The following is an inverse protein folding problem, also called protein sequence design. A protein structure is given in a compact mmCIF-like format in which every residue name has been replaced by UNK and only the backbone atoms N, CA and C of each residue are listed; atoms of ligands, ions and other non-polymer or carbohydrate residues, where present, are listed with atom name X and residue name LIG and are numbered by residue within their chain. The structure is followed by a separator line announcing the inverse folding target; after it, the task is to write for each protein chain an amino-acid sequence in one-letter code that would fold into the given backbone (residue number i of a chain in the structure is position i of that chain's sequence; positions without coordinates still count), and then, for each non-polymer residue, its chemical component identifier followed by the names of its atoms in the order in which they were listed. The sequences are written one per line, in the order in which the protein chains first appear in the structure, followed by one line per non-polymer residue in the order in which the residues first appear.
data_IF_210529960459
#
_entry.id   IF_210529960459
#
_cell.length_a   1.000
_cell.length_b   1.000
_cell.length_c   1.000
_cell.angle_alpha   90.00
_cell.angle_beta   90.00
_cell.angle_gamma   90.00
#
_symmetry.space_group_name_H-M   'P 1'
#
loop_
_entity.id
_entity.type
_entity.pdbx_description
1 polymer ?
#
# COMPACT_ATOMS: atom_id res chain seq x y z
N UNK A 1 3.23 -11.73 -16.53
CA UNK A 1 2.52 -10.97 -16.14
C UNK A 1 3.71 -10.45 -14.66
N UNK A 2 3.12 -9.35 -13.37
CA UNK A 2 3.98 -8.90 -12.59
C UNK A 2 2.70 -8.98 -11.46
N UNK A 3 3.22 -10.18 -10.12
CA UNK A 3 2.51 -9.94 -9.35
C UNK A 3 2.84 -8.68 -8.66
N UNK A 4 1.65 -8.46 -7.84
CA UNK A 4 1.65 -6.92 -7.19
C UNK A 4 0.28 -6.21 -7.37
N UNK A 5 -0.26 -4.83 -6.60
CA UNK A 5 0.67 -4.09 -5.34
C UNK A 5 1.14 -5.60 -4.16
N UNK A 6 2.23 -5.28 -3.85
CA UNK A 6 2.81 -5.84 -2.59
C UNK A 6 2.41 -5.69 -1.26
N UNK A 7 2.25 -6.27 -0.56
CA UNK A 7 1.44 -5.54 1.00
C UNK A 7 2.51 -6.14 2.00
N UNK A 8 3.20 -5.34 2.98
CA UNK A 8 3.97 -5.84 4.01
C UNK A 8 3.52 -5.63 5.17
N UNK A 9 3.66 -6.26 5.90
CA UNK A 9 2.99 -6.11 7.60
C UNK A 9 4.79 -6.81 8.69
N UNK A 10 5.23 -5.80 9.43
CA UNK A 10 5.63 -6.28 10.80
C UNK A 10 5.06 -6.44 11.85
N UNK A 11 5.70 -7.51 12.44
CA UNK A 11 5.82 -8.01 13.82
C UNK A 11 6.50 -9.01 13.68
N UNK A 12 6.57 -9.18 15.81
CA UNK A 12 7.63 -9.93 16.30
C UNK A 12 7.36 -11.27 16.22
N UNK A 13 8.33 -11.97 15.67
CA UNK A 13 8.21 -13.13 15.81
C UNK A 13 7.17 -14.62 16.77
N UNK A 14 7.26 -14.10 17.83
CA UNK A 14 6.34 -14.75 18.41
C UNK A 14 4.83 -13.80 18.58
N UNK A 15 4.33 -12.94 17.77
CA UNK A 15 3.09 -12.88 17.24
C UNK A 15 2.64 -13.25 15.80
N UNK A 16 3.93 -13.26 15.10
CA UNK A 16 3.54 -13.63 13.60
C UNK A 16 2.27 -14.51 12.93
N UNK A 17 2.42 -15.89 13.63
CA UNK A 17 1.38 -16.67 13.44
C UNK A 17 -0.16 -15.78 13.81
N UNK A 18 -0.05 -15.01 15.15
CA UNK A 18 -1.44 -14.26 15.51
C UNK A 18 -1.39 -13.25 14.01
N UNK A 19 -0.84 -12.80 14.05
CA UNK A 19 -1.06 -11.30 13.15
C UNK A 19 -1.37 -11.90 11.48
N UNK A 20 -0.69 -13.00 11.39
CA UNK A 20 -1.06 -13.81 9.93
C UNK A 20 -2.56 -14.37 9.92
N UNK A 21 -3.32 -14.93 10.74
CA UNK A 21 -4.30 -15.48 11.24
C UNK A 21 -4.98 -14.43 11.30
N UNK A 22 -4.99 -13.34 12.14
CA UNK A 22 -5.95 -12.05 12.49
C UNK A 22 -5.99 -11.58 10.37
N UNK A 23 -5.21 -11.32 9.54
CA UNK A 23 -5.08 -10.85 8.57
C UNK A 23 -6.31 -11.72 7.49
N UNK A 24 -5.38 -13.16 7.76
CA UNK A 24 -6.05 -14.02 6.78
C UNK A 24 -8.19 -14.14 7.48
N UNK A 25 -8.07 -13.70 7.95
CA UNK A 25 -9.56 -13.59 8.97
C UNK A 25 -10.75 -12.27 8.21
N UNK A 26 -9.64 -11.43 8.56
CA UNK A 26 -10.01 -10.15 7.74
C UNK A 26 -9.68 -10.12 6.28
N UNK A 27 -9.32 -10.91 5.29
CA UNK A 27 -9.20 -10.95 4.09
C UNK A 27 -10.03 -11.77 3.49
N UNK A 28 -9.79 -13.10 4.01
CA UNK A 28 -10.80 -13.81 3.14
C UNK A 28 -12.09 -13.75 2.99
N UNK A 29 -12.89 -13.89 1.63
CA UNK A 29 -14.07 -13.69 2.21
C UNK A 29 -15.24 -14.82 2.25
N UNK A 30 -16.36 -14.46 3.32
CA UNK A 30 -16.97 -14.91 4.36
C UNK A 30 -18.60 -15.33 2.95
N UNK A 31 -18.86 -16.54 3.30
CA UNK A 31 -18.12 -17.61 3.59
C UNK A 31 -16.83 -18.27 2.94
N UNK A 32 -15.63 -18.81 3.36
CA UNK A 32 -14.64 -19.32 2.37
C UNK A 32 -14.92 -20.54 1.50
N UNK A 33 -14.51 -19.75 0.14
CA UNK A 33 -14.95 -21.10 -0.90
C UNK A 33 -13.88 -21.84 -0.97
N UNK A 34 -12.22 -21.51 -0.90
CA UNK A 34 -11.10 -22.64 -0.12
C UNK A 34 -10.07 -21.80 0.17
N UNK A 35 -9.00 -22.17 1.27
CA UNK A 35 -8.20 -21.89 1.24
C UNK A 35 -7.02 -22.79 1.62
N UNK A 36 -6.26 -22.59 0.19
CA UNK A 36 -5.31 -23.46 0.35
C UNK A 36 -3.71 -23.12 1.05
N UNK A 37 -3.36 -23.77 2.14
CA UNK A 37 -2.12 -23.87 2.43
C UNK A 37 -0.90 -24.53 2.29
N UNK A 38 0.35 -23.89 1.81
CA UNK A 38 1.23 -24.47 1.33
C UNK A 38 2.30 -24.23 2.84
N UNK A 39 3.28 -25.23 3.01
CA UNK A 39 3.93 -25.40 4.31
C UNK A 39 4.98 -26.23 4.12
N UNK A 40 6.31 -25.67 2.74
CA UNK A 40 7.31 -26.89 2.56
C UNK A 40 8.27 -27.24 3.62
N UNK A 41 9.05 -28.40 3.89
CA UNK A 41 8.42 -29.37 3.35
C UNK A 41 7.03 -30.61 3.33
N UNK A 42 6.27 -29.92 4.68
CA UNK A 42 4.78 -30.57 4.57
C UNK A 42 4.23 -30.60 3.60
N UNK A 43 2.79 -31.65 3.57
CA UNK A 43 2.07 -31.74 2.30
C UNK A 43 1.18 -30.28 2.64
N UNK A 44 0.96 -29.97 1.15
CA UNK A 44 -0.28 -28.85 0.96
C UNK A 44 -1.16 -29.79 1.58
N UNK A 45 -2.40 -28.81 1.99
CA UNK A 45 -3.95 -28.82 2.14
C UNK A 45 -4.61 -27.83 1.75
N UNK A 46 -5.86 -28.29 1.64
CA UNK A 46 -7.06 -26.74 1.39
C UNK A 46 -8.14 -27.29 2.30
N UNK A 47 -9.07 -26.25 2.86
CA UNK A 47 -10.02 -26.19 4.09
C UNK A 47 -10.76 -24.85 4.00
N UNK A 48 -12.16 -24.97 3.96
CA UNK A 48 -12.97 -23.94 3.92
C UNK A 48 -13.14 -23.15 5.49
N UNK A 49 -11.56 -23.33 6.46
CA UNK A 49 -12.39 -22.80 7.89
C UNK A 49 -10.85 -21.73 8.01
N UNK A 50 -10.71 -20.69 8.32
CA UNK A 50 -9.46 -20.16 8.67
C UNK A 50 -8.75 -20.59 9.74
N UNK A 51 -9.62 -21.28 10.53
CA UNK A 51 -8.93 -21.71 11.87
C UNK A 51 -8.36 -22.72 11.88
N UNK A 52 -9.04 -23.73 10.70
CA UNK A 52 -8.30 -24.70 10.62
C UNK A 52 -6.82 -24.36 10.07
N UNK A 53 -6.82 -23.99 9.03
CA UNK A 53 -5.91 -22.92 8.28
C UNK A 53 -4.55 -22.57 9.18
N UNK A 54 -5.01 -21.78 10.29
CA UNK A 54 -3.99 -20.93 11.10
C UNK A 54 -3.61 -21.89 12.37
N UNK A 55 -4.16 -23.10 12.46
CA UNK A 55 -3.88 -24.32 13.53
C UNK A 55 -3.00 -24.89 12.86
N UNK A 56 -3.09 -25.26 11.96
CA UNK A 56 -2.05 -25.73 10.95
C UNK A 56 -0.72 -25.52 10.63
N UNK A 57 -0.64 -24.46 9.98
CA UNK A 57 0.04 -23.20 10.28
C UNK A 57 1.17 -22.94 11.39
N UNK A 58 0.30 -22.90 13.01
CA UNK A 58 1.03 -22.43 13.86
C UNK A 58 1.43 -23.95 14.25
N UNK A 59 1.29 -25.07 14.25
CA UNK A 59 2.00 -26.33 14.08
C UNK A 59 3.21 -26.39 13.69
N UNK A 60 3.81 -25.64 11.90
CA UNK A 60 4.53 -25.75 11.15
C UNK A 60 5.61 -24.61 11.48
N UNK A 61 5.16 -23.64 11.74
CA UNK A 61 5.35 -22.50 12.12
C UNK A 61 6.59 -22.68 13.58
N UNK A 62 7.76 -22.04 12.50
CA UNK A 62 8.89 -22.78 13.67
C UNK A 62 9.74 -23.39 12.77
N UNK A 63 9.84 -24.16 11.90
CA UNK A 63 9.95 -25.23 11.17
C UNK A 63 10.45 -24.65 9.47
N UNK A 64 9.72 -23.96 9.09
CA UNK A 64 9.66 -23.16 8.21
C UNK A 64 8.50 -22.38 8.09
N UNK A 65 8.58 -21.68 6.38
CA UNK A 65 7.82 -20.55 6.00
C UNK A 65 6.48 -21.30 5.61
N UNK A 66 5.55 -20.07 6.00
CA UNK A 66 4.09 -20.89 5.41
C UNK A 66 3.08 -19.70 4.46
N UNK A 67 2.68 -20.61 3.53
CA UNK A 67 1.89 -19.71 2.68
C UNK A 67 0.57 -19.88 2.84
N UNK A 68 -1.00 -19.06 2.42
CA UNK A 68 -2.23 -19.41 2.22
C UNK A 68 -2.43 -18.56 0.78
N UNK A 69 -3.26 -19.53 0.12
CA UNK A 69 -3.51 -18.93 -0.82
C UNK A 69 -5.67 -18.93 -0.54
N UNK A 70 -6.52 -17.75 -1.10
CA UNK A 70 -7.35 -17.68 -0.84
C UNK A 70 -8.08 -16.65 -1.54
N UNK A 71 -9.46 -16.43 -1.47
CA UNK A 71 -9.95 -15.45 -2.32
C UNK A 71 -10.89 -14.29 -1.30
N UNK A 72 -9.95 -13.05 -1.79
CA UNK A 72 -10.45 -11.68 -1.07
C UNK A 72 -12.21 -11.30 -1.90
N UNK A 73 -12.44 -11.05 -1.38
CA UNK A 73 -14.01 -10.07 -1.81
C UNK A 73 -13.68 -8.48 -1.80
N UNK A 74 -12.84 -7.78 -3.07
CA UNK A 74 -13.05 -6.55 -2.78
C UNK A 74 -14.41 -5.21 -2.45
N UNK A 75 -14.30 -4.59 -1.81
CA UNK A 75 -15.27 -3.46 -2.07
C UNK A 75 -15.57 -3.36 -3.40
N UNK A 76 -15.55 -3.10 -4.45
CA UNK A 76 -16.09 -3.45 -5.71
C UNK A 76 -16.94 -4.46 -6.22
N UNK A 77 -16.56 -5.38 -5.33
CA UNK A 77 -17.27 -6.64 -5.31
C UNK A 77 -16.46 -7.58 -6.38
N UNK A 78 -15.16 -7.37 -6.82
CA UNK A 78 -14.28 -8.16 -7.57
C UNK A 78 -14.08 -9.34 -6.49
N UNK A 79 -13.60 -10.48 -7.00
CA UNK A 79 -12.97 -11.26 -6.44
C UNK A 79 -11.35 -11.14 -6.96
N UNK A 80 -10.81 -11.12 -5.66
CA UNK A 80 -9.27 -11.48 -6.09
C UNK A 80 -8.55 -12.41 -4.96
N UNK A 81 -7.89 -13.31 -6.10
CA UNK A 81 -7.17 -14.05 -5.25
C UNK A 81 -5.71 -13.69 -5.01
N UNK A 82 -5.53 -13.85 -3.58
CA UNK A 82 -4.92 -13.39 -3.24
C UNK A 82 -3.35 -14.97 -2.28
N UNK A 83 -2.68 -14.21 -2.15
CA UNK A 83 -1.61 -14.97 -1.54
C UNK A 83 -0.85 -14.31 -0.38
N UNK A 84 -1.06 -15.12 0.67
CA UNK A 84 -0.73 -14.23 2.31
C UNK A 84 0.84 -15.41 2.83
N UNK A 85 1.49 -14.57 2.96
CA UNK A 85 3.13 -15.44 3.38
C UNK A 85 3.67 -15.03 5.03
N UNK A 86 3.78 -16.17 5.35
CA UNK A 86 4.47 -15.70 6.89
C UNK A 86 5.53 -16.50 6.90
N UNK A 87 6.37 -15.53 7.25
CA UNK A 87 8.37 -15.78 6.78
C UNK A 87 8.56 -16.13 8.54
N UNK A 88 9.91 -17.03 8.75
CA UNK A 88 10.41 -17.13 10.11
C UNK A 88 11.46 -16.02 10.36
N UNK A 89 12.00 -16.14 11.41
CA UNK A 89 13.03 -14.30 11.50
C UNK A 89 13.98 -15.62 10.64
N UNK A 90 14.17 -16.71 10.91
CA UNK A 90 15.76 -16.99 9.67
C UNK A 90 15.76 -16.94 8.09
N UNK A 91 14.10 -17.31 8.01
CA UNK A 91 13.85 -16.82 6.63
C UNK A 91 14.08 -15.71 6.21
N UNK A 92 13.92 -14.46 7.62
CA UNK A 92 13.84 -13.06 7.37
C UNK A 92 15.44 -12.32 7.03
N UNK A 93 15.89 -13.24 8.12
CA UNK A 93 17.44 -12.80 7.88
C UNK A 93 18.05 -13.01 6.69
N UNK A 94 17.57 -14.33 6.11
CA UNK A 94 18.30 -14.68 4.37
C UNK A 94 17.67 -14.08 3.35
N UNK A 95 16.37 -13.47 3.35
CA UNK A 95 15.88 -12.98 2.32
C UNK A 95 14.73 -11.63 2.96
N UNK A 96 14.87 -10.70 3.68
CA UNK A 96 14.11 -9.98 4.38
C UNK A 96 13.05 -9.42 3.42
N UNK A 97 11.73 -10.06 3.23
CA UNK A 97 10.86 -9.82 2.12
C UNK A 97 9.77 -8.60 3.17
N UNK A 98 9.43 -9.49 4.50
CA UNK A 98 8.85 -8.58 5.08
C UNK A 98 7.84 -9.79 6.36
N UNK A 99 8.29 -10.11 7.29
CA UNK A 99 7.33 -11.17 8.03
C UNK A 99 6.21 -11.58 8.20
N UNK A 100 5.41 -10.60 7.36
CA UNK A 100 4.14 -11.02 6.64
C UNK A 100 4.30 -10.11 5.78
N UNK A 101 3.90 -10.99 4.14
CA UNK A 101 4.05 -10.47 3.08
C UNK A 101 2.45 -11.10 2.54
N UNK A 102 1.72 -10.43 1.68
CA UNK A 102 0.57 -10.42 0.75
C UNK A 102 0.85 -10.00 -0.86
N UNK A 103 0.18 -10.31 -1.32
CA UNK A 103 0.35 -10.21 -2.94
C UNK A 103 -0.89 -10.30 -3.85
N UNK A 104 -1.99 -9.65 -4.84
CA UNK A 104 -2.62 -10.71 -5.60
C UNK A 104 -1.73 -11.56 -6.80
N UNK A 105 -2.73 -12.48 -6.94
CA UNK A 105 -1.78 -13.68 -7.85
C UNK A 105 -1.28 -12.78 -9.29
N UNK A 106 -1.93 -11.69 -10.19
CA UNK A 106 -1.95 -10.75 -11.14
C UNK A 106 -1.73 -9.23 -10.87
N UNK A 107 -1.15 -8.27 -10.71
CA UNK A 107 -1.02 -6.70 -10.92
C UNK A 107 -2.67 -6.17 -11.24
N UNK A 108 -3.39 -6.99 -12.41
CA UNK A 108 -4.76 -7.07 -13.48
C UNK A 108 -5.59 -6.92 -12.10
N UNK A 109 -5.45 -7.77 -11.28
CA UNK A 109 -6.45 -8.22 -10.09
C UNK A 109 -6.89 -7.08 -8.96
N UNK A 110 -5.78 -5.55 -8.89
CA UNK A 110 -5.90 -5.15 -7.95
C UNK A 110 -5.67 -3.55 -8.77
N UNK A 111 -5.00 -3.73 -9.98
CA UNK A 111 -4.80 -2.49 -11.21
C UNK A 111 -5.06 -2.68 -12.35
N UNK A 112 -5.96 -2.49 -12.83
CA UNK A 112 -6.53 -2.90 -14.01
C UNK A 112 -6.16 -2.68 -14.85
N UNK A 113 -5.44 -3.54 -16.04
CA UNK A 113 -4.57 -2.94 -17.37
C UNK A 113 -5.00 -2.60 -18.35
N UNK A 114 -6.62 -1.95 -18.25
CA UNK A 114 -7.39 -2.08 -19.24
C UNK A 114 -9.18 -1.64 -18.27
N UNK A 115 -9.49 -1.01 -18.86
CA UNK A 115 -10.93 -0.61 -18.45
C UNK A 115 -12.48 -0.77 -19.67
N UNK A 116 -13.51 -1.09 -19.35
CA UNK A 116 -14.37 -1.29 -20.11
C UNK A 116 -15.28 0.37 -19.66
N UNK A 117 -14.98 1.04 -20.34
CA UNK A 117 -15.56 2.37 -20.30
C UNK A 117 -16.78 2.73 -21.41
N UNK A 118 -17.82 3.56 -21.05
CA UNK A 118 -18.48 4.32 -22.03
C UNK A 118 -17.92 5.64 -22.13
N UNK A 119 -17.27 6.04 -23.29
CA UNK A 119 -16.58 7.46 -23.29
C UNK A 119 -17.57 8.64 -23.87
N UNK A 120 -19.02 7.94 -24.45
CA UNK A 120 -19.92 8.82 -24.45
C UNK A 120 -19.43 9.59 -26.11
N UNK A 121 -19.81 10.68 -26.57
CA UNK A 121 -19.63 11.29 -27.82
C UNK A 121 -18.22 12.07 -27.66
N UNK A 122 -17.45 12.87 -26.57
CA UNK A 122 -16.94 13.25 -26.66
C UNK A 122 -15.42 12.56 -26.71
N UNK A 123 -14.54 13.57 -26.83
CA UNK A 123 -13.02 12.91 -27.13
C UNK A 123 -12.37 12.52 -26.43
N UNK A 124 -11.60 11.08 -26.55
CA UNK A 124 -10.72 10.57 -25.69
C UNK A 124 -9.62 11.29 -24.56
N UNK A 125 -9.67 11.53 -23.60
CA UNK A 125 -8.66 12.39 -22.84
C UNK A 125 -8.03 11.00 -21.81
N UNK A 126 -6.50 11.13 -21.90
CA UNK A 126 -5.51 10.01 -20.95
C UNK A 126 -5.56 10.26 -19.40
N UNK A 127 -5.85 11.93 -18.83
CA UNK A 127 -5.57 12.49 -17.82
C UNK A 127 -7.24 12.25 -17.14
N UNK A 128 -8.07 12.04 -17.95
CA UNK A 128 -9.97 11.46 -17.38
C UNK A 128 -9.82 10.16 -17.26
N UNK A 129 -9.15 9.23 -18.30
CA UNK A 129 -9.24 7.80 -18.46
C UNK A 129 -8.27 7.31 -17.03
N UNK A 130 -7.08 8.53 -16.75
CA UNK A 130 -6.60 7.94 -15.76
C UNK A 130 -6.93 7.98 -14.09
N UNK A 131 -7.70 9.43 -14.28
CA UNK A 131 -8.71 9.25 -12.74
C UNK A 131 -9.87 8.53 -12.54
N UNK A 132 -10.15 8.13 -13.64
CA UNK A 132 -11.22 6.75 -13.58
C UNK A 132 -10.64 5.71 -12.82
N UNK A 133 -9.22 5.39 -13.53
CA UNK A 133 -8.60 4.16 -12.71
C UNK A 133 -8.05 4.14 -11.45
N UNK A 134 -7.74 5.41 -11.45
CA UNK A 134 -7.16 6.13 -10.02
C UNK A 134 -8.94 5.43 -8.54
N UNK A 135 -10.19 5.79 -9.39
CA UNK A 135 -10.61 5.75 -8.42
C UNK A 135 -11.34 4.12 -8.40
N UNK A 136 -11.14 3.33 -9.47
CA UNK A 136 -11.09 1.56 -9.26
C UNK A 136 -10.32 1.28 -8.44
N UNK A 137 -9.23 1.88 -7.95
CA UNK A 137 -7.99 1.19 -7.60
C UNK A 137 -7.91 1.34 -6.23
N UNK A 138 -7.99 2.72 -5.84
CA UNK A 138 -8.18 3.47 -4.49
C UNK A 138 -9.36 2.84 -3.54
N UNK A 139 -10.60 2.46 -3.73
CA UNK A 139 -11.07 1.75 -2.97
C UNK A 139 -11.01 0.34 -2.42
N UNK A 140 -10.79 -0.28 -3.17
CA UNK A 140 -9.83 -1.62 -3.03
C UNK A 140 -8.65 -1.77 -2.23
N UNK A 141 -7.87 -0.88 -2.55
CA UNK A 141 -6.67 -0.62 -1.90
C UNK A 141 -7.19 -0.20 -0.59
N UNK A 142 -7.71 0.82 -0.42
CA UNK A 142 -7.79 1.63 1.23
C UNK A 142 -8.62 -0.09 2.00
N UNK A 143 -10.05 -0.54 1.54
CA UNK A 143 -10.54 -1.48 1.79
C UNK A 143 -9.29 -2.41 2.60
N UNK A 144 -8.57 -2.99 1.13
CA UNK A 144 -7.18 -3.97 1.97
C UNK A 144 -6.65 -3.78 2.83
N UNK A 145 -6.06 -2.36 2.80
CA UNK A 145 -5.23 -1.82 3.56
C UNK A 145 -5.83 -1.73 5.49
N UNK A 146 -7.22 -1.07 5.28
CA UNK A 146 -7.54 -1.21 6.67
C UNK A 146 -8.70 -2.87 6.86
N UNK A 147 -8.36 -3.54 6.52
CA UNK A 147 -8.52 -4.75 6.47
C UNK A 147 -7.08 -5.38 7.54
N UNK A 148 -6.29 -4.95 6.70
CA UNK A 148 -5.20 -4.93 7.16
C UNK A 148 -4.46 -4.83 8.67
N UNK A 149 -5.36 -3.45 8.85
CA UNK A 149 -5.52 -2.83 9.81
C UNK A 149 -6.37 -3.38 10.80
N UNK A 150 -7.06 -4.40 10.71
CA UNK A 150 -8.50 -5.02 11.04
C UNK A 150 -8.01 -5.71 12.76
N UNK A 151 -9.06 -5.53 13.42
CA UNK A 151 -8.30 -4.99 14.62
C UNK A 151 -8.22 -5.99 16.34
N UNK A 152 -7.66 -6.64 16.25
CA UNK A 152 -7.57 -7.42 17.70
C UNK A 152 -7.24 -6.46 18.16
N UNK A 153 -6.58 -5.12 18.45
CA UNK A 153 -6.39 -4.14 19.53
C UNK A 153 -5.46 -5.05 20.19
N UNK A 154 -4.18 -6.05 19.98
CA UNK A 154 -3.39 -6.50 20.85
C UNK A 154 -1.99 -6.09 19.98
N UNK A 155 -2.58 -4.83 18.73
CA UNK A 155 -0.99 -4.34 18.13
C UNK A 155 -0.33 -5.26 17.09
N UNK A 156 -0.92 -6.18 16.74
CA UNK A 156 0.22 -7.52 16.36
C UNK A 156 1.09 -7.04 15.49
N UNK A 157 0.62 -6.27 14.36
CA UNK A 157 1.08 -5.22 13.01
C UNK A 157 1.33 -4.24 13.74
N UNK A 158 2.40 -3.47 13.81
CA UNK A 158 2.86 -2.59 14.06
C UNK A 158 3.23 -1.37 13.30
N UNK A 159 3.36 -1.68 12.08
CA UNK A 159 3.27 -0.80 10.82
C UNK A 159 3.41 -1.35 9.47
N UNK A 160 3.18 -1.39 8.40
CA UNK A 160 2.93 -2.00 7.00
C UNK A 160 3.27 -1.10 6.02
N UNK A 161 3.28 -1.43 4.72
CA UNK A 161 2.92 -0.65 3.57
C UNK A 161 3.47 -1.20 2.54
N UNK A 162 3.02 -0.76 1.62
CA UNK A 162 2.41 -1.07 -0.06
C UNK A 162 2.82 -0.82 -1.30
N UNK A 163 3.46 -1.64 -2.01
CA UNK A 163 4.37 -0.92 -3.03
C UNK A 163 4.22 -1.95 -4.25
N UNK A 164 3.83 -1.59 -5.34
CA UNK A 164 4.53 -2.26 -7.16
C UNK A 164 5.92 -2.70 -6.95
N UNK A 165 6.81 -2.67 -5.91
CA UNK A 165 8.24 -3.60 -5.98
C UNK A 165 8.05 -4.54 -5.06
N UNK A 166 8.46 -5.76 -5.59
CA UNK A 166 8.67 -7.39 -5.02
C UNK A 166 9.59 -6.88 -3.45
N UNK A 167 9.99 -5.64 -2.91
CA UNK A 167 10.71 -5.86 -1.63
C UNK A 167 10.20 -4.72 -1.14
N UNK A 168 10.37 -4.80 0.42
CA UNK A 168 9.68 -3.56 1.29
C UNK A 168 10.36 -2.36 1.27
N UNK A 169 10.36 -1.62 0.44
CA UNK A 169 10.69 -0.01 0.27
C UNK A 169 10.82 0.44 2.09
N UNK A 170 11.48 1.57 1.45
CA UNK A 170 12.04 2.64 3.02
C UNK A 170 10.54 3.66 2.62
N UNK A 171 9.52 3.33 4.01
CA UNK A 171 8.01 4.13 3.82
C UNK A 171 7.97 5.42 3.07
N UNK A 172 8.55 6.09 2.88
CA UNK A 172 8.51 7.33 1.99
C UNK A 172 8.14 7.13 0.74
N UNK A 173 9.44 5.99 0.14
CA UNK A 173 9.38 5.13 -1.15
C UNK A 173 7.97 4.43 -1.13
N UNK A 174 7.19 3.69 -0.27
CA UNK A 174 5.93 3.22 -0.83
C UNK A 174 4.66 3.58 -0.98
N UNK A 175 3.78 3.37 -1.74
CA UNK A 175 2.70 3.74 -2.56
C UNK A 175 1.30 4.11 -1.39
N UNK A 176 1.82 3.24 -0.07
CA UNK A 176 1.26 3.04 0.88
C UNK A 176 1.70 3.31 2.20
N UNK A 177 1.25 3.43 3.37
CA UNK A 177 2.01 3.35 4.92
C UNK A 177 0.74 2.55 5.52
N UNK A 178 0.77 2.07 6.38
CA UNK A 178 -0.40 2.01 7.25
C UNK A 178 -0.37 1.31 8.39
N UNK A 179 -1.19 1.36 9.68
CA UNK A 179 -1.00 1.21 11.25
C UNK A 179 0.60 2.30 11.59
N UNK A 180 1.04 3.01 11.49
CA UNK A 180 1.67 3.84 12.14
C UNK A 180 1.36 4.54 13.16
N UNK A 181 1.65 4.63 14.48
CA UNK A 181 1.34 5.12 15.43
C UNK A 181 1.06 6.86 15.25
N UNK A 182 -0.02 7.26 15.28
CA UNK A 182 -0.19 8.84 14.84
C UNK A 182 0.46 9.39 15.70
N UNK A 183 1.00 9.28 17.05
CA UNK A 183 1.64 10.54 17.86
C UNK A 183 3.16 9.95 17.57
N UNK A 184 4.02 9.16 16.63
CA UNK A 184 5.02 8.28 16.44
C UNK A 184 5.00 8.62 14.77
N UNK A 185 4.29 9.61 13.90
CA UNK A 185 4.56 9.13 12.84
C UNK A 185 5.32 9.31 12.10
N UNK A 186 6.55 10.32 12.90
CA UNK A 186 7.75 10.85 12.17
C UNK A 186 9.05 9.65 11.80
N UNK A 187 8.10 8.16 13.02
CA UNK A 187 9.43 7.06 12.96
C UNK A 187 9.40 6.56 11.15
N UNK A 188 8.29 6.84 10.11
CA UNK A 188 8.34 6.37 9.20
C UNK A 188 9.69 7.09 8.21
N UNK A 189 9.61 8.53 8.78
CA UNK A 189 11.02 9.05 8.11
C UNK A 189 12.21 8.50 8.66
N UNK A 190 12.38 9.07 9.80
CA UNK A 190 13.59 8.10 10.30
C UNK A 190 13.98 6.71 9.65
N UNK A 191 12.85 5.92 9.43
CA UNK A 191 13.07 4.45 9.36
C UNK A 191 13.45 4.66 7.22
N UNK A 192 12.79 5.23 7.19
CA UNK A 192 13.24 5.20 5.23
C UNK A 192 14.57 6.25 5.63
N UNK A 193 14.69 6.91 6.50
CA UNK A 193 16.23 7.47 6.61
C UNK A 193 17.70 6.88 6.47
N UNK A 194 17.34 5.53 7.77
CA UNK A 194 18.31 4.71 8.06
C UNK A 194 18.58 3.64 7.29
N UNK A 195 17.10 3.08 6.15
CA UNK A 195 17.39 2.23 5.27
C UNK A 195 18.04 2.82 4.23
N UNK A 196 17.74 4.23 3.53
CA UNK A 196 18.43 4.64 2.90
C UNK A 196 19.99 4.80 3.09
N UNK A 197 20.06 5.25 4.17
CA UNK A 197 21.51 5.92 4.59
C UNK A 197 22.58 4.49 4.72
N UNK A 198 21.78 3.56 5.33
CA UNK A 198 22.88 2.35 6.06
C UNK A 198 22.95 1.59 5.10
N UNK A 199 21.98 1.39 4.08
CA UNK A 199 21.21 0.44 3.04
C UNK A 199 20.94 -0.54 3.61
N UNK A 200 20.34 -0.98 4.78
CA UNK A 200 19.78 -1.73 5.28
C UNK A 200 18.09 -1.79 5.09
N UNK A 201 17.80 -3.07 5.45
CA UNK A 201 16.53 -3.70 4.78
C UNK A 201 15.19 -3.30 5.92
N UNK A 202 13.87 -2.71 5.09
CA UNK A 202 12.87 -2.60 6.33
C UNK A 202 12.36 -3.65 6.93
N UNK A 203 12.41 -4.34 6.80
CA UNK A 203 11.67 -5.54 7.31
C UNK A 203 12.62 -6.13 8.91
N UNK A 204 14.09 -6.03 8.33
CA UNK A 204 14.70 -5.99 9.28
C UNK A 204 14.41 -5.37 10.47
N UNK A 205 14.64 -3.74 10.23
CA UNK A 205 14.61 -2.72 11.08
C UNK A 205 13.25 -1.78 11.53
N UNK A 206 12.09 -2.47 11.01
CA UNK A 206 11.12 -1.94 11.18
C UNK A 206 10.59 -1.99 13.11
N UNK A 207 11.15 -2.51 13.34
CA UNK A 207 10.63 -2.72 14.94
C UNK A 207 11.77 -1.91 15.61
N UNK A 208 12.62 -1.17 15.45
CA UNK A 208 13.92 -0.94 16.05
C UNK A 208 12.80 0.22 16.82
N UNK A 209 12.94 0.47 18.42
CA UNK A 209 12.67 2.02 18.60
C UNK A 209 12.79 3.42 18.33
N UNK A 210 11.57 4.03 18.59
CA UNK A 210 12.09 5.36 17.69
C UNK A 210 13.09 6.20 18.75
N UNK A 211 13.49 5.79 19.68
CA UNK A 211 15.40 6.30 20.54
C UNK A 211 16.67 6.08 19.49
N UNK A 212 16.21 4.29 19.25
CA UNK A 212 17.12 3.72 18.39
C UNK A 212 17.46 4.14 16.99
N UNK A 213 15.85 4.29 16.22
CA UNK A 213 16.19 5.05 14.97
C UNK A 213 16.86 6.88 15.14
N UNK A 214 16.16 7.33 16.32
CA UNK A 214 16.52 8.65 16.49
C UNK A 214 18.05 8.65 16.40
N UNK A 215 18.68 8.12 17.52
CA UNK A 215 20.27 7.84 17.82
C UNK A 215 21.10 7.34 16.24
N UNK A 216 20.86 6.90 15.43
CA UNK A 216 21.19 6.41 14.20
C UNK A 216 20.96 7.81 13.20
N UNK A 217 20.25 8.56 12.94
CA UNK A 217 19.97 9.74 12.12
C UNK A 217 21.20 10.86 12.88
N UNK A 218 21.35 10.99 14.27
CA UNK A 218 21.80 11.34 15.11
C UNK A 218 23.22 11.48 14.76
N UNK A 219 23.60 9.87 14.99
CA UNK A 219 25.24 9.28 14.36
C UNK A 219 25.46 9.94 13.05
N UNK A 220 24.92 10.26 12.53
CA UNK A 220 25.30 10.88 11.25
C UNK A 220 25.79 12.09 10.98
N UNK A 221 26.80 12.37 9.64
CA UNK A 221 27.48 13.56 9.64
C UNK A 221 26.55 14.19 9.45
N UNK A 222 26.64 15.65 9.57
CA UNK A 222 25.85 16.75 9.53
C UNK A 222 25.97 17.17 7.98
N UNK A 223 24.85 17.41 7.10
CA UNK A 223 24.44 18.01 6.09
C UNK A 223 24.25 16.29 5.11
N UNK A 224 24.04 15.04 5.90
CA UNK A 224 24.22 14.03 5.51
C UNK A 224 23.09 13.70 4.75
N UNK A 225 22.61 13.57 3.35
CA UNK A 225 21.17 13.46 2.60
C UNK A 225 21.30 11.90 2.16
N UNK A 226 19.49 11.67 2.11
CA UNK A 226 19.58 10.38 0.92
C UNK A 226 18.29 10.82 -0.11
N UNK A 227 18.31 10.13 -1.05
CA UNK A 227 17.69 10.40 -1.70
C UNK A 227 16.11 9.44 -1.88
N UNK A 228 15.22 9.56 -1.18
CA UNK A 228 13.74 8.73 -1.59
C UNK A 228 13.40 8.43 -2.93
N UNK A 229 12.95 7.20 -3.65
CA UNK A 229 12.72 6.89 -4.67
C UNK A 229 11.38 7.48 -5.17
N UNK A 230 11.48 8.57 -6.09
CA UNK A 230 10.22 9.60 -6.46
C UNK A 230 10.05 8.75 -7.95
N UNK A 231 9.33 8.15 -8.18
CA UNK A 231 8.39 7.91 -9.62
C UNK A 231 8.65 9.42 -10.37
N UNK A 232 8.65 10.04 -10.15
CA UNK A 232 8.20 11.27 -10.83
C UNK A 232 9.25 12.22 -11.56
N UNK A 233 10.49 11.35 -10.86
CA UNK A 233 12.02 12.01 -11.49
C UNK A 233 12.09 13.65 -10.61
N UNK A 234 11.97 13.81 -9.50
CA UNK A 234 11.90 14.87 -8.78
C UNK A 234 12.34 14.14 -7.68
N UNK A 235 13.54 14.52 -7.66
CA UNK A 235 14.60 14.06 -6.68
C UNK A 235 14.84 14.63 -5.59
N UNK A 236 13.30 15.23 -5.03
CA UNK A 236 13.73 16.30 -3.08
C UNK A 236 14.32 15.26 -2.20
N UNK A 237 15.70 15.37 -1.81
CA UNK A 237 16.49 15.04 -1.02
C UNK A 237 16.01 15.26 0.37
N UNK A 238 15.94 14.07 1.53
CA UNK A 238 15.51 14.11 2.39
C UNK A 238 17.00 14.42 3.85
N UNK A 239 17.21 15.38 4.09
CA UNK A 239 18.47 15.61 4.94
C UNK A 239 17.95 14.68 6.59
N UNK A 240 19.21 14.85 6.82
CA UNK A 240 19.70 14.10 7.99
C UNK A 240 18.85 15.31 9.48
N UNK A 241 18.54 16.99 9.43
CA UNK A 241 18.69 17.86 9.90
C UNK A 241 16.91 17.98 9.28
N UNK A 242 16.58 17.32 8.83
CA UNK A 242 14.96 17.61 8.37
C UNK A 242 14.47 16.29 9.54
N UNK A 243 15.16 15.42 9.28
CA UNK A 243 14.47 14.16 10.29
C UNK A 243 14.29 14.63 11.55
N UNK A 244 15.71 15.18 11.82
CA UNK A 244 15.64 15.29 12.64
C UNK A 244 14.55 15.96 14.19
N UNK A 245 14.41 17.14 12.59
CA UNK A 245 13.60 18.15 13.09
C UNK A 245 12.00 17.69 13.43
N UNK A 246 11.93 17.21 12.47
CA UNK A 246 10.84 16.47 12.30
C UNK A 246 10.13 15.24 13.41
N UNK A 247 11.53 14.30 13.79
CA UNK A 247 11.28 13.78 15.45
C UNK A 247 11.02 14.43 16.30
N UNK A 248 11.07 15.88 16.95
CA UNK A 248 10.81 16.73 17.94
C UNK A 248 9.44 17.41 17.63
N UNK A 249 9.02 16.96 16.17
CA UNK A 249 7.66 17.62 16.10
C UNK A 249 6.09 17.12 16.98
N UNK A 250 5.29 17.54 17.44
CA UNK A 250 3.96 16.96 18.07
C UNK A 250 3.49 16.06 16.40
N UNK A 251 3.33 14.46 16.98
CA UNK A 251 2.89 13.88 15.99
C UNK A 251 1.49 14.38 14.95
N UNK A 252 0.76 15.20 16.20
CA UNK A 252 -0.38 15.75 15.76
C UNK A 252 -0.19 16.70 14.83
N UNK A 253 0.93 17.54 14.48
CA UNK A 253 0.98 19.12 13.94
C UNK A 253 1.54 18.23 12.75
N UNK A 254 2.18 17.02 12.41
CA UNK A 254 2.83 16.40 11.50
C UNK A 254 1.96 15.63 10.56
N UNK A 255 0.53 14.73 11.41
CA UNK A 255 -1.13 14.63 10.81
C UNK A 255 -1.20 15.72 10.10
N UNK A 256 -1.78 17.17 11.20
CA UNK A 256 -2.33 18.19 10.12
C UNK A 256 -1.60 18.81 8.95
N UNK A 257 -0.13 18.88 8.87
CA UNK A 257 0.30 19.12 7.66
C UNK A 257 0.18 18.12 6.79
N UNK A 258 0.05 17.02 6.72
CA UNK A 258 -0.13 15.74 5.97
C UNK A 258 -1.35 15.70 5.19
N UNK A 259 -2.38 16.12 6.14
CA UNK A 259 -3.65 15.98 5.84
C UNK A 259 -3.74 17.47 4.56
N UNK A 260 -3.28 18.87 4.96
CA UNK A 260 -2.98 19.77 4.75
C UNK A 260 -2.37 19.71 3.37
N UNK A 261 -1.44 18.95 3.06
CA UNK A 261 -0.97 18.42 1.85
C UNK A 261 -1.69 17.79 1.06
N UNK A 262 -2.44 16.93 1.92
CA UNK A 262 -3.31 16.05 0.38
C UNK A 262 -4.35 17.04 0.21
N UNK A 263 -4.50 18.09 0.97
CA UNK A 263 -5.72 18.79 0.21
C UNK A 263 -6.18 19.63 -0.47
N UNK A 264 -4.29 20.06 -1.01
CA UNK A 264 -3.83 20.58 -1.78
C UNK A 264 -4.02 19.84 -3.24
N UNK A 265 -4.89 20.43 -3.94
CA UNK A 265 -5.08 20.40 -5.78
C UNK A 265 -4.43 20.30 -6.53
N UNK A 266 -3.87 19.47 -7.14
CA UNK A 266 -3.43 19.41 -8.42
C UNK A 266 -4.45 20.21 -9.34
N UNK A 267 -3.56 20.96 -10.35
CA UNK A 267 -4.77 21.45 -11.10
C UNK A 267 -4.77 20.49 -12.29
N UNK A 268 -3.83 19.71 -13.14
CA UNK A 268 -3.86 18.69 -14.21
C UNK A 268 -5.00 17.71 -13.90
N UNK A 269 -5.38 16.79 -12.43
CA UNK A 269 -5.93 17.00 -12.03
C UNK A 269 -7.44 17.13 -11.89
N UNK A 270 -7.48 18.56 -11.38
CA UNK A 270 -8.78 19.21 -11.30
C UNK A 270 -8.98 19.74 -12.67
N UNK A 271 -8.94 19.95 -13.65
CA UNK A 271 -9.47 19.82 -14.87
C UNK A 271 -9.63 18.28 -15.37
N UNK A 272 -9.06 17.47 -15.24
CA UNK A 272 -9.48 15.94 -15.68
C UNK A 272 -11.05 15.73 -15.08
N UNK A 273 -11.79 16.16 -13.69
CA UNK A 273 -12.43 15.49 -12.82
C UNK A 273 -13.56 15.63 -13.59
N UNK A 274 -14.10 16.53 -14.16
CA UNK A 274 -15.09 16.40 -14.94
C UNK A 274 -15.66 15.52 -15.74
N UNK A 275 -14.43 15.61 -16.47
CA UNK A 275 -14.39 14.43 -17.54
C UNK A 275 -14.42 13.23 -17.17
N UNK A 276 -13.90 12.24 -16.12
CA UNK A 276 -13.49 11.30 -15.43
C UNK A 276 -14.51 11.41 -14.95
N UNK A 277 -15.56 11.93 -13.95
CA UNK A 277 -16.79 11.95 -13.42
C UNK A 277 -18.09 11.78 -14.81
N UNK A 278 -18.21 12.30 -15.79
CA UNK A 278 -19.07 12.05 -17.04
C UNK A 278 -18.75 10.54 -17.14
N UNK A 279 -17.08 9.94 -17.86
CA UNK A 279 -17.42 8.60 -18.04
C UNK A 279 -17.68 7.59 -17.20
N UNK A 280 -17.14 7.86 -15.67
CA UNK A 280 -17.54 6.72 -14.88
C UNK A 280 -19.60 7.00 -14.22
N UNK A 281 -20.28 7.94 -14.74
CA UNK A 281 -21.43 7.97 -15.16
C UNK A 281 -22.18 7.13 -15.80
N UNK A 282 -21.70 7.33 -16.96
CA UNK A 282 -22.20 6.98 -18.23
C UNK A 282 -22.17 4.96 -18.24
N UNK A 283 -20.59 4.93 -17.53
CA UNK A 283 -20.17 3.60 -17.24
C UNK A 283 -21.09 2.97 -16.54
N UNK A 284 -21.04 3.27 -15.13
CA UNK A 284 -22.11 2.89 -14.24
C UNK A 284 -23.42 2.18 -15.24
N UNK A 285 -24.17 3.63 -15.67
CA UNK A 285 -25.00 3.44 -16.17
C UNK A 285 -25.24 2.34 -17.52
N UNK A 286 -24.74 2.45 -18.22
CA UNK A 286 -24.56 1.36 -19.07
C UNK A 286 -24.66 0.15 -18.63
N UNK A 287 -23.45 -0.29 -17.56
CA UNK A 287 -23.47 -1.00 -16.73
C UNK A 287 -25.27 -2.07 -16.21
N UNK A 288 -25.61 -1.11 -15.31
CA UNK A 288 -27.05 -0.60 -14.93
C UNK A 288 -28.10 -1.50 -16.11
N UNK A 289 -27.49 -1.15 -17.39
CA UNK A 289 -28.44 -1.74 -18.47
C UNK A 289 -27.83 -3.29 -18.98
N UNK A 290 -27.23 -3.41 -18.14
CA UNK A 290 -26.66 -4.66 -18.85
C UNK A 290 -25.25 -4.88 -19.95
N UNK A 291 -25.58 -3.81 -20.28
CA UNK A 291 -24.61 -3.16 -21.62
C UNK A 291 -22.99 -3.52 -20.89
N UNK A 292 -22.18 -4.42 -22.30
CA UNK A 292 -21.27 -5.34 -21.86
C UNK A 292 -19.99 -4.82 -23.64
N UNK A 293 -19.07 -4.93 -23.10
CA UNK A 293 -17.69 -4.11 -24.45
C UNK A 293 -17.83 -5.33 -24.94
N UNK A 294 -18.59 -5.32 -26.67
CA UNK A 294 -18.23 -6.23 -27.22
C UNK A 294 -17.40 -5.41 -28.47
N UNK A 295 -16.40 -6.73 -29.35
CA UNK A 295 -15.49 -6.24 -29.85
C UNK A 295 -15.78 -6.11 -31.39
N UNK A 296 -15.72 -4.96 -31.61
CA UNK A 296 -16.20 -3.62 -32.94
C UNK A 296 -17.52 -3.45 -32.62
N UNK A 297 -18.10 -3.68 -32.10
CA UNK A 297 -19.91 -2.61 -31.38
C UNK A 297 -20.38 -2.37 -30.35
N UNK A 298 -19.45 -2.02 -29.43
CA UNK A 298 -20.67 -2.55 -28.16
C UNK A 298 -20.57 -0.56 -27.52
N UNK A 299 -21.34 -0.41 -26.65
CA UNK A 299 -21.46 0.86 -26.05
C UNK A 299 -20.32 0.79 -24.87
N UNK A 300 -19.61 0.01 -24.27
CA UNK A 300 -18.81 0.16 -24.01
C UNK A 300 -17.16 -0.02 -24.77
N UNK A 301 -16.19 0.80 -24.52
CA UNK A 301 -15.17 0.98 -24.85
C UNK A 301 -14.01 0.36 -24.60
N UNK A 302 -12.95 -0.79 -24.91
CA UNK A 302 -11.74 -0.86 -24.42
C UNK A 302 -10.95 0.08 -24.26
N UNK A 303 -10.69 0.33 -22.77
CA UNK A 303 -9.29 1.52 -22.72
C UNK A 303 -8.27 0.37 -22.42
N UNK A 304 -6.97 0.73 -22.96
CA UNK A 304 -5.61 0.32 -21.88
C UNK A 304 -4.87 0.94 -21.44
N UNK A 305 -4.69 0.91 -20.64
CA UNK A 305 -3.61 1.68 -19.91
C UNK A 305 -2.60 1.74 -20.31
N UNK A 306 -2.18 2.67 -20.85
CA UNK A 306 -0.76 2.99 -21.30
C UNK A 306 0.16 3.94 -20.38
N UNK A 307 1.70 3.63 -21.57
CA UNK A 307 2.28 4.67 -20.48
C UNK A 307 1.88 6.19 -20.07
N UNK A 308 1.37 6.85 -20.77
CA UNK A 308 0.93 7.88 -20.48
C UNK A 308 -0.38 8.10 -19.54
N UNK A 309 -0.97 7.46 -19.27
CA UNK A 309 -2.03 6.94 -18.07
C UNK A 309 -1.08 7.21 -16.69
N UNK A 310 -0.08 5.70 -16.62
CA UNK A 310 1.01 5.62 -15.96
C UNK A 310 1.62 7.25 -15.49
N UNK A 311 2.23 7.54 -16.40
CA UNK A 311 3.09 9.47 -16.34
C UNK A 311 1.95 10.14 -15.44
N UNK A 312 0.67 10.43 -15.86
CA UNK A 312 0.01 11.03 -15.35
C UNK A 312 -0.58 10.52 -13.73
N UNK A 313 -0.64 9.25 -13.90
CA UNK A 313 -1.51 8.90 -12.07
C UNK A 313 0.15 8.97 -11.28
N UNK A 314 1.42 9.02 -11.76
CA UNK A 314 3.06 8.93 -10.75
C UNK A 314 2.50 10.38 -10.53
N UNK A 315 2.27 11.55 -11.16
CA UNK A 315 2.65 12.79 -11.11
C UNK A 315 1.13 13.47 -10.58
N UNK A 316 0.37 12.98 -10.84
CA UNK A 316 -1.12 13.49 -10.44
C UNK A 316 -1.75 13.04 -9.26
N UNK A 317 -1.69 12.05 -9.26
CA UNK A 317 -2.59 10.90 -8.15
C UNK A 317 -2.44 11.17 -6.73
N UNK A 318 -3.96 11.75 -6.56
CA UNK A 318 -4.11 12.34 -5.37
C UNK A 318 -3.98 11.19 -4.10
N UNK A 319 -3.33 12.26 -3.16
CA UNK A 319 -2.61 11.42 -1.80
C UNK A 319 -4.36 11.55 -0.75
N UNK A 320 -4.35 10.14 0.15
CA UNK A 320 -5.17 10.09 1.40
C UNK A 320 -4.45 9.65 2.44
N UNK A 321 -4.86 10.41 3.68
CA UNK A 321 -4.53 10.45 5.08
C UNK A 321 -5.44 9.68 5.50
N UNK A 322 -5.70 9.13 6.66
CA UNK A 322 -7.00 9.07 7.69
C UNK A 322 -6.30 8.16 8.82
N UNK A 323 -7.05 8.83 9.88
CA UNK A 323 -6.53 8.21 11.44
C UNK A 323 -7.28 7.36 11.16
N UNK A 324 -6.57 6.27 12.08
CA UNK A 324 -7.50 4.83 12.36
C UNK A 324 -8.15 5.03 13.91
N UNK A 325 -9.69 4.60 14.03
CA UNK A 325 -9.76 4.09 15.29
C UNK A 325 -8.92 3.60 16.90
N UNK A 326 -7.92 3.25 15.92
CA UNK A 326 -6.96 2.37 17.51
C UNK A 326 -5.82 3.42 17.51
N UNK A 327 -5.84 4.70 16.57
CA UNK A 327 -4.72 5.86 17.04
C UNK A 327 -3.48 5.60 16.08
N UNK A 328 -3.37 4.53 14.57
CA UNK A 328 -2.68 4.40 13.67
C UNK A 328 -3.66 5.74 12.58
N UNK A 329 -2.39 5.87 11.47
CA UNK A 329 -2.53 6.32 10.31
C UNK A 329 -2.34 5.36 9.21
N UNK A 330 -2.92 5.57 8.08
CA UNK A 330 -2.75 5.36 6.98
C UNK A 330 -2.51 6.54 5.85
N UNK A 331 -1.39 6.61 5.48
CA UNK A 331 -1.18 7.43 3.75
C UNK A 331 -1.12 6.71 2.59
N UNK A 332 -2.02 7.21 1.47
CA UNK A 332 -2.02 6.05 0.28
C UNK A 332 -2.27 7.25 -0.86
N UNK A 333 -1.81 6.29 -2.21
CA UNK A 333 -1.84 6.54 -3.39
C UNK A 333 -2.15 5.48 -4.30
N UNK A 334 -2.02 6.02 -5.45
CA UNK A 334 -2.08 5.49 -6.56
C UNK A 334 -0.41 4.46 -6.43
N UNK A 335 -0.70 2.91 -6.58
CA UNK A 335 0.27 1.80 -6.93
C UNK A 335 1.82 2.10 -7.39
N UNK A 336 1.45 3.32 -8.27
CA UNK A 336 2.65 4.10 -9.67
C UNK A 336 3.08 4.89 -8.69
N UNK A 337 2.49 5.63 -7.69
CA UNK A 337 2.70 6.47 -7.20
C UNK A 337 3.39 6.72 -5.35
N UNK A 338 4.49 7.08 -5.23
CA UNK A 338 5.39 7.33 -4.02
C UNK A 338 4.00 8.24 -2.46
N UNK A 339 4.36 7.90 -1.53
CA UNK A 339 4.33 9.17 -0.89
C UNK A 339 5.51 9.88 -0.17
N UNK A 340 6.39 9.65 -0.80
CA UNK A 340 7.37 10.62 -0.78
C UNK A 340 6.56 12.61 -0.61
N UNK A 341 6.17 12.62 -1.96
CA UNK A 341 5.88 14.40 -2.18
C UNK A 341 4.92 14.77 -1.36
N UNK A 342 3.81 13.98 -0.78
CA UNK A 342 3.22 13.99 0.27
C UNK A 342 4.40 14.69 1.40
N UNK A 343 5.31 13.63 1.69
CA UNK A 343 5.91 14.05 3.52
C UNK A 343 6.72 15.22 2.69
N UNK A 344 7.42 15.74 1.43
CA UNK A 344 7.72 16.68 1.42
C UNK A 344 7.37 18.27 1.02
N UNK A 345 5.54 17.75 0.63
CA UNK A 345 4.57 19.50 1.06
C UNK A 345 4.30 19.42 2.60
N UNK A 346 3.84 18.20 3.29
CA UNK A 346 3.98 18.76 4.75
C UNK A 346 4.80 19.06 5.62
N UNK A 347 6.65 18.68 4.93
CA UNK A 347 7.27 19.15 5.97
C UNK A 347 7.91 20.82 5.43
N UNK A 348 7.49 20.78 4.23
CA UNK A 348 7.14 22.45 3.78
C UNK A 348 6.48 23.52 4.38
N UNK A 349 5.55 23.17 4.53
CA UNK A 349 4.18 23.46 5.24
C UNK A 349 4.66 23.87 6.33
N UNK A 350 5.43 23.03 7.38
CA UNK A 350 5.87 23.17 8.80
C UNK A 350 7.25 24.32 8.74
N UNK A 351 7.69 24.57 7.53
CA UNK A 351 8.92 25.15 7.59
C UNK A 351 10.04 24.58 7.92
N UNK A 352 9.96 23.05 8.15
CA UNK A 352 11.08 22.14 8.14
C UNK A 352 12.32 21.91 6.76
N UNK A 353 11.79 22.13 5.70
CA UNK A 353 12.12 21.98 4.60
C UNK A 353 12.19 23.64 3.59
N UNK A 354 13.16 23.84 2.89
CA UNK A 354 12.71 25.32 2.31
C UNK A 354 12.38 25.09 0.88
#
# INVERSE_FOLDING_TARGET
MRSGPYFFAWCDEAARVDAFGAALSALVHDPPYDVSVYMRPSPSFSTNSVDEAVAKIRAHFGHADADAYFEMLGSSGQFVPCILRCYTDRSERIKPWGPIHMHPREIEDFAPMHMDLALGSSPRSVEAEAEVAWHMVLDDLEDMLLRLCAPDATGRVSTGGCTSAWTWLAPVSMCATYNADARDIARDLALSWVSLHDTEKVSLIAGMSLEALHARVDAAPAGARVVPTDKSGRSIPLSRETVLKALVMPGSALIEALVAAADVRDEAWRAAAPRAEEIHNLTVQARARGERFTRGGGSLTWVELTGEHVYFLVDHAPFHVRRLPGGGVVLATHPYRTVWPLWADALFLLGITS
#
